data_IF_379581148154
#
_entry.id   IF_379581148154
#
_cell.length_a   1.000
_cell.length_b   1.000
_cell.length_c   1.000
_cell.angle_alpha   90.00
_cell.angle_beta   90.00
_cell.angle_gamma   90.00
#
_symmetry.space_group_name_H-M   'P 1'
#
loop_
_entity.id
_entity.type
_entity.pdbx_description
1 polymer ?
#
# COMPACT_ATOMS: atom_id res chain seq x y z
N UNK A 1 36.85 23.49 -12.50
CA UNK A 1 36.26 23.71 -11.58
C UNK A 1 34.82 22.61 -11.78
N UNK A 2 34.99 21.35 -11.14
CA UNK A 2 33.95 20.56 -10.99
C UNK A 2 32.88 20.99 -9.99
N UNK A 3 31.65 21.38 -10.50
CA UNK A 3 30.67 21.45 -9.55
C UNK A 3 29.98 20.07 -9.65
N UNK A 4 30.32 19.81 -8.09
CA UNK A 4 29.28 17.91 -7.61
C UNK A 4 28.29 19.00 -7.52
N UNK A 5 27.28 18.04 -8.26
CA UNK A 5 25.87 18.19 -8.63
C UNK A 5 25.66 16.87 -7.33
N UNK A 6 24.99 17.82 -5.98
CA UNK A 6 24.98 17.10 -5.00
C UNK A 6 23.14 17.22 -4.78
N UNK A 7 22.57 16.91 -6.19
CA UNK A 7 21.35 16.38 -5.95
C UNK A 7 21.34 15.03 -5.20
N UNK A 8 21.21 15.29 -3.68
CA UNK A 8 20.49 13.80 -2.68
C UNK A 8 19.27 13.19 -3.62
N UNK A 9 19.28 12.44 -4.10
CA UNK A 9 17.74 12.28 -5.30
C UNK A 9 17.33 11.26 -4.37
N UNK A 10 16.31 12.21 -3.36
CA UNK A 10 15.13 11.42 -2.58
C UNK A 10 14.67 10.67 -2.73
N UNK A 11 14.89 10.21 -3.96
CA UNK A 11 13.38 9.37 -4.32
C UNK A 11 13.51 7.56 -3.78
N UNK A 12 12.53 7.91 -3.44
CA UNK A 12 12.12 6.39 -2.56
C UNK A 12 11.03 5.20 -3.76
N UNK A 13 10.95 5.41 -4.78
CA UNK A 13 10.58 4.88 -5.45
C UNK A 13 10.52 5.10 -6.92
N UNK A 14 10.75 4.42 -8.11
CA UNK A 14 10.99 5.13 -9.39
C UNK A 14 10.90 3.73 -10.20
N UNK A 15 9.72 3.88 -11.14
CA UNK A 15 9.25 3.41 -12.25
C UNK A 15 9.89 3.35 -13.92
N UNK A 16 10.18 2.82 -14.37
CA UNK A 16 11.19 3.44 -15.49
C UNK A 16 10.67 2.55 -16.61
N UNK A 17 9.56 2.82 -17.71
CA UNK A 17 9.58 2.60 -18.60
C UNK A 17 8.66 0.91 -18.13
N UNK A 18 7.96 0.84 -17.21
CA UNK A 18 7.14 -0.44 -17.09
C UNK A 18 6.13 -0.94 -18.21
N UNK A 19 6.01 -2.45 -18.30
CA UNK A 19 5.37 -2.73 -19.31
C UNK A 19 4.86 -3.97 -18.87
N UNK A 20 3.64 -4.52 -18.53
CA UNK A 20 3.04 -5.61 -18.38
C UNK A 20 2.09 -5.88 -19.37
N UNK A 21 2.10 -7.41 -19.83
CA UNK A 21 1.41 -8.18 -21.26
C UNK A 21 0.82 -9.33 -20.36
N UNK A 22 -0.70 -9.40 -21.16
CA UNK A 22 -1.80 -10.51 -21.06
C UNK A 22 -1.92 -11.33 -22.21
N UNK A 23 -1.78 -12.49 -22.54
CA UNK A 23 -1.09 -13.20 -24.13
C UNK A 23 -0.67 -11.85 -24.71
N UNK A 24 -1.54 -11.67 -25.86
CA UNK A 24 -1.33 -10.29 -26.53
C UNK A 24 -1.99 -9.07 -26.29
N UNK A 25 -2.24 -8.72 -25.54
CA UNK A 25 -2.96 -7.54 -24.66
C UNK A 25 -2.36 -7.14 -23.61
N UNK A 26 -1.37 -5.67 -24.50
CA UNK A 26 -0.82 -5.04 -23.15
C UNK A 26 -1.89 -4.19 -22.09
N UNK A 27 -1.64 -4.70 -20.85
CA UNK A 27 -2.48 -3.88 -19.24
C UNK A 27 -1.69 -3.13 -19.16
N UNK A 28 0.01 -2.87 -19.43
CA UNK A 28 0.56 -1.27 -19.05
C UNK A 28 1.75 -1.24 -20.37
N UNK A 29 1.99 -0.15 -20.90
CA UNK A 29 2.67 0.00 -21.73
C UNK A 29 3.61 1.35 -21.81
N UNK A 30 4.99 0.94 -20.87
CA UNK A 30 5.87 1.97 -20.67
C UNK A 30 5.45 3.10 -19.81
N UNK A 31 4.98 2.66 -18.83
CA UNK A 31 4.78 3.19 -17.50
C UNK A 31 5.86 3.85 -16.16
N UNK A 32 5.83 5.52 -16.90
CA UNK A 32 7.20 6.00 -15.96
C UNK A 32 6.80 7.06 -15.20
N UNK A 33 7.30 7.05 -13.63
CA UNK A 33 6.86 8.12 -12.74
C UNK A 33 7.78 7.79 -11.17
N UNK A 34 8.00 9.00 -10.80
CA UNK A 34 8.75 8.11 -9.16
C UNK A 34 8.42 9.10 -8.04
N UNK A 35 8.69 8.83 -7.11
CA UNK A 35 8.08 9.42 -5.82
C UNK A 35 8.84 9.18 -4.20
N UNK A 36 9.25 10.34 -3.70
CA UNK A 36 9.94 10.28 -2.59
C UNK A 36 9.15 9.72 -1.41
N UNK A 37 10.16 9.52 -0.26
CA UNK A 37 9.76 9.17 1.38
C UNK A 37 8.54 10.66 1.32
N UNK A 38 7.27 9.84 1.74
CA UNK A 38 6.61 10.81 2.32
C UNK A 38 5.41 11.63 1.25
N UNK A 39 5.48 10.70 -0.11
CA UNK A 39 4.86 11.48 -0.78
C UNK A 39 2.92 10.52 -0.51
N UNK A 40 2.10 10.44 -1.52
CA UNK A 40 0.95 10.10 -1.78
C UNK A 40 0.85 10.50 -3.00
N UNK A 41 0.58 9.31 -3.90
CA UNK A 41 0.48 9.24 -5.47
C UNK A 41 -1.19 8.72 -5.62
N UNK A 42 -2.10 9.29 -6.05
CA UNK A 42 -3.30 9.21 -6.32
C UNK A 42 -2.82 8.51 -7.62
N UNK A 43 -3.63 7.43 -8.56
CA UNK A 43 -3.45 6.53 -9.43
C UNK A 43 -5.29 6.69 -9.68
N UNK A 44 -5.38 7.45 -10.53
CA UNK A 44 -6.65 7.61 -11.44
C UNK A 44 -7.04 7.48 -12.94
N UNK A 45 -7.79 6.46 -13.11
CA UNK A 45 -8.41 6.45 -14.49
C UNK A 45 -9.47 5.30 -14.88
N UNK A 46 -10.00 4.66 -15.28
CA UNK A 46 -11.64 4.65 -16.17
C UNK A 46 -10.93 2.75 -15.21
N UNK A 47 -12.25 1.84 -15.31
CA UNK A 47 -12.10 0.25 -14.85
C UNK A 47 -11.30 0.06 -16.02
N UNK A 48 -10.70 -1.14 -15.86
CA UNK A 48 -9.63 -1.71 -16.57
C UNK A 48 -8.92 -1.23 -17.25
N UNK A 49 -8.43 0.59 -16.80
CA UNK A 49 -7.21 0.76 -16.85
C UNK A 49 -5.78 0.23 -16.93
N UNK A 50 -6.22 -0.45 -15.87
CA UNK A 50 -4.59 -1.60 -15.48
C UNK A 50 -3.90 -1.19 -14.02
N UNK A 51 -4.79 0.11 -13.38
CA UNK A 51 -4.53 0.96 -12.01
C UNK A 51 -3.68 -0.63 -10.86
N UNK A 52 -4.77 -1.94 -10.99
CA UNK A 52 -4.08 -3.09 -10.08
C UNK A 52 -3.50 -3.60 -10.55
N UNK A 53 -3.30 -3.58 -12.00
CA UNK A 53 -2.12 -4.35 -12.46
C UNK A 53 -0.23 -3.74 -12.37
N UNK A 54 -1.00 -2.31 -12.16
CA UNK A 54 0.49 -1.32 -11.64
C UNK A 54 0.50 -1.69 -10.22
N UNK A 55 -0.16 -1.42 -9.44
CA UNK A 55 -0.25 -1.72 -7.95
C UNK A 55 0.43 -3.17 -8.06
N UNK A 56 0.23 -4.36 -8.58
CA UNK A 56 0.71 -5.72 -8.23
C UNK A 56 1.88 -5.62 -8.49
N UNK A 57 2.22 -5.08 -9.75
CA UNK A 57 3.54 -5.14 -10.24
C UNK A 57 4.15 -4.22 -9.13
N UNK A 58 4.55 -2.84 -8.80
CA UNK A 58 5.08 -2.48 -8.03
C UNK A 58 5.41 -3.56 -6.69
N UNK A 59 4.57 -3.73 -6.20
CA UNK A 59 4.50 -4.99 -4.97
C UNK A 59 4.82 -6.09 -5.12
N UNK A 60 5.65 -6.34 -6.35
CA UNK A 60 5.93 -7.68 -6.67
C UNK A 60 5.22 -9.07 -6.64
N UNK A 61 3.59 -8.84 -6.59
CA UNK A 61 2.90 -9.78 -6.63
C UNK A 61 2.35 -10.24 -8.60
N UNK A 62 3.19 -9.08 -9.00
CA UNK A 62 2.85 -9.74 -10.83
C UNK A 62 4.16 -9.23 -11.06
N UNK A 63 5.09 -9.90 -12.39
CA UNK A 63 6.25 -9.94 -12.68
C UNK A 63 5.78 -9.23 -14.21
N UNK A 64 6.46 -7.70 -14.24
CA UNK A 64 6.89 -7.35 -16.12
C UNK A 64 7.68 -7.89 -16.76
N UNK A 65 7.11 -7.64 -17.72
CA UNK A 65 7.79 -7.90 -19.28
C UNK A 65 8.87 -7.55 -19.40
N UNK A 66 8.83 -6.06 -19.29
CA UNK A 66 10.23 -4.96 -19.46
C UNK A 66 10.12 -3.84 -18.45
N UNK A 67 11.02 -3.21 -18.29
CA UNK A 67 10.75 -1.96 -17.44
C UNK A 67 11.47 -2.57 -16.08
N UNK A 68 11.62 -1.29 -15.47
CA UNK A 68 12.51 -1.65 -14.21
C UNK A 68 11.65 -1.03 -12.93
N UNK A 69 11.87 -0.96 -11.73
CA UNK A 69 11.54 -0.78 -10.52
C UNK A 69 12.71 -0.52 -9.36
N UNK A 70 12.90 0.42 -8.96
CA UNK A 70 13.61 0.92 -8.05
C UNK A 70 13.02 1.27 -6.73
N UNK A 71 13.62 1.04 -5.58
CA UNK A 71 13.05 1.66 -4.45
C UNK A 71 14.50 1.81 -3.31
N UNK A 72 14.40 2.87 -3.40
CA UNK A 72 15.92 3.78 -3.01
C UNK A 72 17.16 3.31 -3.78
N UNK A 73 16.79 3.74 -4.89
CA UNK A 73 18.52 3.69 -5.55
C UNK A 73 18.16 2.39 -6.30
N UNK A 74 17.66 1.39 -5.73
CA UNK A 74 18.31 -0.19 -6.02
C UNK A 74 16.95 -0.87 -7.11
N UNK A 75 17.77 -1.23 -7.83
CA UNK A 75 16.60 -2.14 -8.60
C UNK A 75 16.44 -3.21 -7.85
N UNK A 76 14.77 -3.53 -7.81
CA UNK A 76 14.60 -4.61 -7.48
C UNK A 76 13.59 -6.05 -8.03
N UNK A 77 13.92 -7.23 -7.63
CA UNK A 77 13.73 -8.33 -8.39
C UNK A 77 11.81 -8.36 -7.60
N UNK A 78 10.88 -9.10 -8.02
CA UNK A 78 9.81 -9.49 -7.76
C UNK A 78 10.02 -10.13 -5.86
N UNK A 79 10.27 -10.62 -5.66
CA UNK A 79 10.77 -10.97 -4.25
C UNK A 79 11.20 -10.50 -3.37
N UNK A 80 12.30 -9.19 -3.85
CA UNK A 80 12.41 -7.97 -2.89
C UNK A 80 11.74 -6.95 -2.65
N UNK A 81 10.77 -7.05 -3.88
CA UNK A 81 10.01 -5.78 -3.82
C UNK A 81 8.67 -6.32 -2.95
N UNK A 82 8.08 -7.63 -2.84
CA UNK A 82 7.10 -8.05 -1.84
C UNK A 82 7.54 -7.81 -0.38
N UNK A 83 9.29 -7.93 -0.27
CA UNK A 83 9.65 -7.84 1.29
C UNK A 83 9.27 -6.07 1.83
N UNK A 84 9.63 -5.21 0.81
CA UNK A 84 9.36 -4.22 1.13
C UNK A 84 8.22 -3.01 0.82
N UNK A 85 7.20 -3.79 0.76
CA UNK A 85 5.54 -3.68 0.35
C UNK A 85 4.78 -4.14 1.00
N UNK A 86 3.88 -3.42 0.48
CA UNK A 86 2.29 -3.66 1.13
C UNK A 86 1.25 -3.52 0.74
N UNK A 87 0.52 -4.01 -0.02
CA UNK A 87 -0.92 -4.00 -0.44
C UNK A 87 -2.11 -4.68 0.09
N UNK A 88 -3.25 -3.13 0.39
CA UNK A 88 -4.18 -3.34 0.86
C UNK A 88 -5.30 -3.67 -0.23
N UNK A 89 -6.16 -4.89 0.14
CA UNK A 89 -6.57 -5.55 -1.22
C UNK A 89 -7.87 -4.79 -0.98
N UNK A 90 -8.57 -4.53 -2.72
CA UNK A 90 -10.26 -4.03 -2.63
C UNK A 90 -10.87 -4.86 -1.76
N UNK A 91 -10.80 -6.07 -1.68
CA UNK A 91 -11.62 -7.45 -1.04
C UNK A 91 -10.63 -7.54 0.41
N UNK A 92 -10.67 -6.98 1.22
CA UNK A 92 -9.74 -7.23 2.72
C UNK A 92 -10.03 -8.32 2.87
N UNK A 93 -10.83 -8.98 2.78
CA UNK A 93 -11.52 -10.67 3.61
C UNK A 93 -10.78 -11.16 3.29
N UNK A 94 -9.86 -11.27 1.59
CA UNK A 94 -9.11 -12.70 1.37
C UNK A 94 -7.58 -12.21 1.84
N UNK A 95 -7.41 -11.44 2.79
CA UNK A 95 -6.45 -10.94 3.41
C UNK A 95 -5.77 -11.57 4.56
N UNK A 96 -7.55 -11.53 5.31
CA UNK A 96 -7.52 -11.84 6.99
C UNK A 96 -7.82 -13.06 7.13
N UNK A 97 -6.58 -14.06 7.88
CA UNK A 97 -6.45 -15.27 7.79
C UNK A 97 -6.39 -15.81 9.46
N UNK A 98 -6.19 -14.82 10.24
CA UNK A 98 -6.31 -15.33 11.97
C UNK A 98 -7.18 -15.49 12.88
N UNK A 99 -7.39 -16.22 13.94
CA UNK A 99 -8.40 -15.79 14.76
C UNK A 99 -8.51 -14.71 15.56
N UNK A 100 -7.99 -13.50 15.73
CA UNK A 100 -8.71 -12.50 15.71
C UNK A 100 -8.07 -11.40 15.47
N UNK A 101 -8.54 -10.22 15.84
CA UNK A 101 -7.83 -8.91 15.53
C UNK A 101 -6.39 -8.62 15.71
N UNK A 102 -5.98 -8.79 17.05
CA UNK A 102 -4.78 -9.26 17.71
C UNK A 102 -3.63 -9.74 17.15
N UNK A 103 -4.24 -11.08 16.56
CA UNK A 103 -3.45 -11.96 16.32
C UNK A 103 -3.16 -11.25 14.89
N UNK A 104 -3.58 -11.29 13.64
CA UNK A 104 -3.86 -10.21 12.54
C UNK A 104 -2.50 -9.43 12.38
N UNK A 105 -2.76 -7.81 13.67
CA UNK A 105 -1.89 -7.21 13.49
C UNK A 105 -0.79 -7.90 13.76
N UNK A 106 -0.05 -8.90 14.88
CA UNK A 106 1.17 -9.34 15.08
C UNK A 106 1.83 -9.63 13.86
N UNK A 107 1.05 -10.55 12.94
CA UNK A 107 1.20 -11.59 11.66
C UNK A 107 2.31 -10.32 10.69
N UNK A 108 1.87 -8.76 10.71
CA UNK A 108 2.18 -7.79 9.90
C UNK A 108 3.58 -7.00 10.59
N UNK A 109 3.65 -7.45 11.73
CA UNK A 109 4.89 -6.33 12.61
C UNK A 109 5.89 -7.18 12.65
N UNK A 110 7.40 -6.69 12.70
CA UNK A 110 8.25 -7.10 13.06
C UNK A 110 8.82 -7.19 14.56
N UNK A 111 7.75 -5.99 15.11
CA UNK A 111 8.04 -5.48 16.50
C UNK A 111 7.25 -6.47 17.38
N UNK A 112 7.60 -6.91 18.33
CA UNK A 112 6.41 -7.84 19.19
C UNK A 112 5.96 -6.08 20.49
N UNK A 113 5.84 -5.06 20.10
CA UNK A 113 5.51 -3.90 21.20
C UNK A 113 3.88 -3.95 21.22
N UNK A 114 3.48 -4.98 22.12
CA UNK A 114 2.33 -5.19 22.31
C UNK A 114 1.61 -3.60 22.74
N UNK A 115 2.08 -2.70 22.85
CA UNK A 115 1.52 -0.74 23.57
C UNK A 115 1.31 -0.57 21.63
N UNK A 116 2.19 -0.96 21.01
CA UNK A 116 2.30 -0.01 19.37
C UNK A 116 0.85 -0.73 18.80
N UNK A 117 0.43 -2.06 18.77
CA UNK A 117 -0.37 -3.06 18.15
C UNK A 117 -1.77 -1.93 19.29
N UNK A 118 -1.65 -1.94 20.38
CA UNK A 118 -2.74 -1.52 21.18
C UNK A 118 -3.54 0.28 20.58
N UNK A 119 -2.83 1.00 20.76
CA UNK A 119 -2.33 1.95 20.16
C UNK A 119 -3.21 2.51 19.04
N UNK A 120 -2.43 1.46 18.31
CA UNK A 120 -3.52 1.44 16.82
C UNK A 120 -4.56 1.12 16.74
N UNK A 121 -4.94 0.16 17.14
CA UNK A 121 -6.13 -0.43 17.19
C UNK A 121 -7.15 0.65 18.07
N UNK A 122 -6.74 1.11 19.15
CA UNK A 122 -7.25 2.26 19.36
C UNK A 122 -7.79 4.03 18.55
N UNK A 123 -6.69 4.17 18.14
CA UNK A 123 -6.72 5.15 16.81
C UNK A 123 -7.97 4.93 15.96
N UNK A 124 -7.82 3.59 15.47
CA UNK A 124 -9.04 3.06 14.48
C UNK A 124 -10.11 2.49 14.99
N UNK A 125 -10.28 2.89 16.13
CA UNK A 125 -11.38 2.77 16.29
C UNK A 125 -12.11 0.99 16.72
N UNK A 126 -10.96 -0.22 16.52
CA UNK A 126 -10.92 -1.21 16.38
C UNK A 126 -10.63 -2.15 18.49
N UNK A 127 -10.24 -1.42 19.29
CA UNK A 127 -9.96 -1.77 20.88
C UNK A 127 -10.59 -2.40 20.99
N UNK A 128 -12.45 -2.27 20.55
CA UNK A 128 -13.42 -3.64 21.68
C UNK A 128 -13.13 -4.98 20.50
N UNK A 129 -13.00 -4.81 19.60
CA UNK A 129 -12.84 -5.81 18.54
C UNK A 129 -11.13 -6.80 18.65
N UNK A 130 -10.25 -6.08 19.43
CA UNK A 130 -9.23 -7.08 19.42
C UNK A 130 -9.27 -8.89 19.41
N UNK A 131 -10.09 -9.53 20.55
CA UNK A 131 -9.95 -10.42 20.57
C UNK A 131 -11.26 -11.53 19.18
N UNK A 132 -11.81 -10.52 18.49
CA UNK A 132 -13.10 -11.09 17.74
C UNK A 132 -12.48 -11.58 16.59
N UNK A 133 -12.90 -12.62 16.03
CA UNK A 133 -12.47 -12.78 14.69
C UNK A 133 -12.56 -11.99 13.87
N UNK A 134 -11.47 -11.78 12.94
CA UNK A 134 -11.55 -10.48 11.65
C UNK A 134 -12.37 -10.98 10.74
N UNK A 135 -12.65 -12.07 9.97
CA UNK A 135 -14.17 -11.94 9.41
C UNK A 135 -14.97 -11.60 9.91
N UNK A 136 -15.61 -11.69 10.99
CA UNK A 136 -16.57 -11.16 11.72
C UNK A 136 -16.93 -9.79 11.79
N UNK A 137 -15.70 -9.16 11.14
CA UNK A 137 -16.25 -7.63 11.13
C UNK A 137 -16.91 -6.82 10.30
N UNK A 138 -17.16 -5.62 10.29
CA UNK A 138 -18.20 -4.91 9.29
C UNK A 138 -17.30 -4.41 8.19
N UNK A 139 -17.58 -4.45 6.89
CA UNK A 139 -16.50 -4.34 6.00
C UNK A 139 -15.78 -3.15 6.11
N UNK A 140 -16.52 -1.89 6.67
CA UNK A 140 -15.88 -0.58 7.51
C UNK A 140 -14.36 -1.12 8.08
N UNK A 141 -15.04 -1.67 9.30
CA UNK A 141 -13.91 -2.57 10.52
C UNK A 141 -13.07 -2.90 9.70
N UNK A 142 -13.47 -3.97 8.51
CA UNK A 142 -12.33 -4.95 7.86
C UNK A 142 -11.15 -4.13 7.74
N UNK A 143 -11.81 -2.83 6.68
CA UNK A 143 -11.05 -1.74 5.86
C UNK A 143 -9.91 -1.18 6.98
N UNK A 144 -10.23 -0.77 8.12
CA UNK A 144 -9.61 -0.26 9.15
C UNK A 144 -8.80 -0.98 9.65
N UNK A 145 -9.05 -2.54 9.85
CA UNK A 145 -8.06 -3.21 10.36
C UNK A 145 -7.02 -3.64 9.05
N UNK A 146 -7.02 -3.49 8.34
CA UNK A 146 -6.55 -3.55 6.65
C UNK A 146 -5.27 -2.45 7.13
N UNK A 147 -5.74 -1.13 7.14
CA UNK A 147 -5.15 -0.19 7.51
C UNK A 147 -4.28 0.27 8.64
N UNK A 148 -4.96 -0.72 10.00
CA UNK A 148 -4.15 -0.88 10.94
C UNK A 148 -2.60 -1.69 10.73
N UNK A 149 -2.53 -2.90 10.11
CA UNK A 149 -1.69 -3.79 9.13
C UNK A 149 -0.26 -3.01 8.78
N UNK A 150 -1.20 -2.28 7.86
CA UNK A 150 -0.33 -1.52 6.84
C UNK A 150 0.56 -0.19 7.54
N UNK A 151 -0.07 0.08 8.74
CA UNK A 151 0.79 1.41 9.70
C UNK A 151 1.49 0.42 10.64
N UNK A 152 1.17 -1.32 11.19
CA UNK A 152 2.45 -1.87 11.48
C UNK A 152 3.40 -2.44 11.14
N UNK A 153 3.44 -2.94 9.88
CA UNK A 153 4.27 -3.89 8.69
C UNK A 153 5.41 -3.29 8.67
N UNK A 154 5.62 -1.62 9.02
CA UNK A 154 6.76 -1.30 8.84
C UNK A 154 7.73 -1.51 7.16
N UNK A 155 6.77 -1.61 5.89
CA UNK A 155 7.16 -0.95 4.86
C UNK A 155 7.11 -0.04 4.11
N UNK A 156 8.26 -0.06 3.23
CA UNK A 156 8.45 1.30 2.42
C UNK A 156 8.12 1.55 1.45
N UNK A 157 7.21 0.80 0.89
CA UNK A 157 5.86 0.91 0.12
C UNK A 157 4.67 0.31 0.77
N UNK A 158 3.37 1.44 0.84
CA UNK A 158 1.94 1.30 1.21
C UNK A 158 1.34 0.96 -0.33
N UNK A 159 0.13 0.32 -0.68
CA UNK A 159 -0.45 0.76 -1.52
C UNK A 159 -1.98 0.02 -1.33
N UNK A 160 -2.65 1.09 -1.73
CA UNK A 160 -3.96 1.24 -1.37
C UNK A 160 -5.07 0.88 -2.72
N UNK A 161 -6.13 -0.30 -2.96
CA UNK A 161 -6.16 -0.70 -4.02
C UNK A 161 -7.97 0.14 -3.38
N UNK A 162 -8.13 0.73 -3.89
CA UNK A 162 -9.63 1.37 -3.82
C UNK A 162 -10.23 1.30 -2.25
N UNK A 163 -9.06 1.57 -1.06
CA UNK A 163 -9.46 1.57 0.43
C UNK A 163 -10.91 2.49 0.43
N UNK A 164 -11.60 2.80 -0.09
CA UNK A 164 -13.26 3.31 0.34
C UNK A 164 -13.73 3.00 -0.30
N UNK A 165 -13.65 2.11 -1.02
CA UNK A 165 -14.92 1.17 -1.89
C UNK A 165 -15.58 0.59 -0.51
N UNK A 166 -17.19 1.16 -1.33
CA UNK A 166 -17.97 0.03 0.23
C UNK A 166 -17.84 0.70 1.33
N UNK A 167 -17.51 1.83 1.42
CA UNK A 167 -17.15 2.84 2.88
C UNK A 167 -18.57 3.63 2.75
N UNK A 168 -19.16 3.97 3.87
CA UNK A 168 -19.63 5.42 4.35
C UNK A 168 -18.70 6.64 4.24
N UNK A 169 -19.16 8.11 3.96
CA UNK A 169 -18.24 8.96 4.42
C UNK A 169 -17.79 9.30 5.96
N UNK A 170 -18.01 8.87 6.45
CA UNK A 170 -17.46 8.98 8.06
C UNK A 170 -15.85 8.34 8.06
N UNK A 171 -15.91 6.94 7.79
CA UNK A 171 -14.85 5.73 7.39
C UNK A 171 -13.88 6.02 6.53
N UNK A 172 -14.59 6.84 4.96
CA UNK A 172 -13.96 7.41 3.69
C UNK A 172 -12.72 8.07 4.72
N UNK A 173 -13.25 9.32 5.98
CA UNK A 173 -12.24 10.28 6.08
C UNK A 173 -11.19 9.79 7.43
N UNK A 174 -11.92 8.73 8.05
CA UNK A 174 -11.02 8.08 8.85
C UNK A 174 -9.95 7.54 8.20
N UNK A 175 -10.05 6.43 7.30
CA UNK A 175 -9.20 5.88 6.25
C UNK A 175 -8.03 7.54 5.62
N UNK A 176 -8.52 8.13 5.13
CA UNK A 176 -7.82 9.58 4.44
C UNK A 176 -6.93 9.96 5.43
N UNK A 177 -7.86 10.45 6.66
CA UNK A 177 -6.72 11.56 7.84
C UNK A 177 -5.51 10.24 8.20
N UNK A 178 -5.34 8.95 7.92
CA UNK A 178 -4.73 7.78 8.55
C UNK A 178 -3.58 7.39 7.31
N UNK A 179 -3.89 7.17 6.30
CA UNK A 179 -3.12 7.76 5.30
C UNK A 179 -2.25 8.97 5.25
N UNK A 180 -2.77 10.34 5.43
CA UNK A 180 -2.00 11.49 5.56
C UNK A 180 -1.33 11.09 6.75
N UNK A 181 -1.25 10.79 7.94
CA UNK A 181 -0.29 10.32 8.96
C UNK A 181 0.55 9.61 9.24
N UNK A 182 0.54 8.53 7.67
CA UNK A 182 1.61 7.55 7.12
C UNK A 182 2.80 8.34 6.52
N UNK A 183 2.07 9.74 5.99
CA UNK A 183 2.42 10.13 4.97
C UNK A 183 3.88 11.40 5.82
N UNK A 184 3.67 11.61 7.07
CA UNK A 184 4.29 12.27 7.92
C UNK A 184 5.29 11.68 8.32
N UNK A 185 5.33 10.16 8.25
CA UNK A 185 6.47 9.42 8.69
C UNK A 185 7.81 9.70 7.82
N UNK A 186 7.53 10.09 6.46
CA UNK A 186 8.90 10.29 5.45
C UNK A 186 9.68 8.71 4.80
N UNK A 187 9.41 7.89 5.69
CA UNK A 187 9.98 6.70 5.67
C UNK A 187 9.01 6.16 4.95
N UNK A 188 8.30 6.04 4.16
CA UNK A 188 6.94 5.40 2.71
C UNK A 188 6.85 5.91 2.17
N UNK A 189 6.15 5.92 0.58
CA UNK A 189 5.11 6.50 0.30
C UNK A 189 4.42 5.38 -0.11
N UNK A 190 2.86 6.33 -0.35
CA UNK A 190 1.67 5.88 -0.52
C UNK A 190 1.24 5.89 -1.42
N UNK A 191 0.77 4.87 -2.37
CA UNK A 191 0.02 4.90 -3.71
C UNK A 191 -1.37 4.51 -3.37
N UNK A 192 -2.33 5.35 -3.68
CA UNK A 192 -3.67 5.34 -3.34
C UNK A 192 -4.44 4.95 -5.09
N UNK A 193 -5.01 4.28 -5.29
CA UNK A 193 -5.47 3.66 -6.46
C UNK A 193 -7.07 4.06 -5.92
N UNK A 194 -8.11 4.55 -7.03
CA UNK A 194 -9.35 5.35 -6.85
C UNK A 194 -9.69 5.09 -8.57
N UNK A 195 -10.90 4.30 -8.70
CA UNK A 195 -11.52 4.81 -9.64
C UNK A 195 -13.00 6.21 -9.81
N UNK A 196 -12.12 7.07 -10.65
CA UNK A 196 -13.42 8.18 -10.85
C UNK A 196 -14.56 7.53 -11.17
N UNK A 197 -15.60 7.80 -10.73
CA UNK A 197 -16.71 7.46 -11.14
C UNK A 197 -16.61 8.85 -11.77
N UNK A 198 -16.88 9.03 -13.28
CA UNK A 198 -17.67 10.39 -13.61
C UNK A 198 -19.14 10.31 -13.59
#
# INVERSE_FOLDING_TARGET
TSVIDINCDNRLLEVDNLTVKFENNSLLNGVSFSANGGDIIAIAGENGAGKTTLARAICGLLRQDSGNIFINGRKLNTKSRTEKSYMVMQDVGHQLFTDSVEAECKLGTKTESKTCIDETLSMLSLSEFKNRHPLSLSGGQKQRLAVAISLLCDKEILIFDEPTSGLDLKSMREVGTMVERLSEQEKSCSLLHTTLNL
#
